data_IF_953587853430
#
_entry.id   IF_953587853430
#
_cell.length_a   1.000
_cell.length_b   1.000
_cell.length_c   1.000
_cell.angle_alpha   90.00
_cell.angle_beta   90.00
_cell.angle_gamma   90.00
#
_symmetry.space_group_name_H-M   'P 1'
#
loop_
_entity.id
_entity.type
_entity.pdbx_description
1 polymer ?
#
# COMPACT_ATOMS: atom_id res chain seq x y z
N UNK A 1 1.03 -26.96 -7.00
CA UNK A 1 -0.06 -26.88 -7.23
C UNK A 1 -0.95 -25.86 -6.61
N UNK A 2 -0.96 -24.86 -6.57
CA UNK A 2 -2.33 -24.39 -5.99
C UNK A 2 -3.68 -24.85 -5.94
N UNK A 3 -4.12 -24.52 -5.12
CA UNK A 3 -5.36 -24.03 -4.98
C UNK A 3 -5.70 -22.68 -3.92
N UNK A 4 -5.43 -21.74 -4.93
CA UNK A 4 -6.46 -20.44 -3.94
C UNK A 4 -7.45 -20.99 -3.41
N UNK A 5 -7.99 -20.93 -1.79
CA UNK A 5 -9.30 -20.90 -1.34
C UNK A 5 -9.66 -19.97 -2.18
N UNK A 6 -11.42 -20.02 -3.19
CA UNK A 6 -12.12 -19.27 -3.89
C UNK A 6 -12.96 -18.85 -2.32
N UNK A 7 -12.35 -17.38 -1.76
CA UNK A 7 -12.64 -16.74 -0.99
C UNK A 7 -14.33 -16.38 -1.83
N UNK A 8 -15.20 -17.30 -1.49
CA UNK A 8 -16.91 -17.06 -2.06
C UNK A 8 -17.77 -15.76 -1.12
N UNK A 9 -18.21 -15.55 -1.59
CA UNK A 9 -19.16 -14.42 -1.21
C UNK A 9 -20.16 -14.88 -0.80
N UNK A 10 -20.47 -14.01 0.44
CA UNK A 10 -21.10 -14.56 2.07
C UNK A 10 -22.92 -14.46 1.18
N UNK A 11 -23.40 -15.31 1.44
CA UNK A 11 -24.81 -15.66 1.30
C UNK A 11 -25.82 -14.38 1.16
N UNK A 12 -26.36 -14.21 -0.12
CA UNK A 12 -27.43 -12.73 -0.27
C UNK A 12 -28.34 -12.97 0.84
N UNK A 13 -28.62 -12.05 1.24
CA UNK A 13 -29.75 -12.58 2.48
C UNK A 13 -30.88 -10.83 1.91
N UNK A 14 -32.52 -11.53 2.40
CA UNK A 14 -33.39 -10.36 1.94
C UNK A 14 -32.60 -8.96 2.64
N UNK A 15 -32.29 -8.88 3.37
CA UNK A 15 -32.01 -7.47 4.07
C UNK A 15 -30.92 -6.75 3.34
N UNK A 16 -30.36 -7.58 2.33
CA UNK A 16 -29.28 -6.53 1.48
C UNK A 16 -30.53 -5.69 0.12
N UNK A 17 -31.62 -5.88 0.08
CA UNK A 17 -32.15 -4.92 -0.34
C UNK A 17 -32.58 -3.51 0.11
N UNK A 18 -32.84 -3.79 0.98
CA UNK A 18 -33.45 -2.83 2.05
C UNK A 18 -32.32 -1.95 2.92
N UNK A 19 -30.97 -2.16 3.23
CA UNK A 19 -30.28 -1.39 4.10
C UNK A 19 -29.00 -0.86 3.05
N UNK A 20 -28.89 -1.08 1.79
CA UNK A 20 -27.78 -0.03 1.29
C UNK A 20 -27.23 1.17 1.65
N UNK A 21 -28.29 2.29 2.28
CA UNK A 21 -28.36 3.34 2.37
C UNK A 21 -28.56 3.98 3.75
N UNK A 22 -28.66 3.21 4.71
CA UNK A 22 -28.87 3.15 6.10
C UNK A 22 -27.56 3.48 6.96
N UNK A 23 -26.67 4.54 6.67
CA UNK A 23 -26.05 4.63 8.46
C UNK A 23 -26.92 4.17 9.61
N UNK A 24 -26.58 3.37 10.45
CA UNK A 24 -26.97 3.25 11.72
C UNK A 24 -28.06 2.51 11.54
N UNK A 25 -28.09 0.86 11.74
CA UNK A 25 -28.70 -0.08 12.88
C UNK A 25 -28.17 -0.97 13.18
N UNK A 26 -27.75 -1.73 14.44
CA UNK A 26 -27.11 -2.33 14.96
C UNK A 26 -27.64 -3.49 14.66
N UNK A 27 -27.23 -4.77 14.53
CA UNK A 27 -27.58 -6.20 13.67
C UNK A 27 -26.84 -7.10 14.52
N UNK A 28 -27.19 -7.78 15.47
CA UNK A 28 -26.86 -9.38 15.73
C UNK A 28 -27.09 -10.16 15.07
N UNK A 29 -25.89 -10.32 14.29
CA UNK A 29 -26.11 -11.68 13.07
C UNK A 29 -24.53 -12.14 13.26
N UNK A 30 -24.19 -13.21 13.27
CA UNK A 30 -22.81 -13.89 13.27
C UNK A 30 -22.40 -14.51 12.14
N UNK A 31 -22.02 -13.21 11.41
CA UNK A 31 -21.89 -13.81 9.85
C UNK A 31 -21.78 -12.22 9.22
N UNK A 32 -21.06 -11.69 8.25
CA UNK A 32 -20.72 -11.07 7.62
C UNK A 32 -21.66 -11.13 5.98
N UNK A 33 -22.44 -10.20 6.06
CA UNK A 33 -23.60 -10.17 4.97
C UNK A 33 -22.85 -9.61 3.02
N UNK A 34 -23.20 -9.74 2.76
CA UNK A 34 -22.93 -9.87 1.29
C UNK A 34 -22.80 -7.89 0.99
N UNK A 35 -23.32 -7.20 2.06
CA UNK A 35 -23.41 -5.61 1.76
C UNK A 35 -22.36 -5.30 2.55
N UNK A 36 -22.00 -5.94 3.85
CA UNK A 36 -20.79 -5.99 4.68
C UNK A 36 -19.48 -5.94 3.42
N UNK A 37 -19.52 -7.18 2.89
CA UNK A 37 -18.57 -8.02 1.86
C UNK A 37 -18.62 -6.53 1.03
N UNK A 38 -19.06 -6.03 0.24
CA UNK A 38 -19.52 -5.42 -0.82
C UNK A 38 -19.46 -4.04 -0.52
N UNK A 39 -20.02 -3.43 0.38
CA UNK A 39 -20.20 -1.95 0.64
C UNK A 39 -19.41 -1.61 1.75
N UNK A 40 -18.92 -2.57 2.89
CA UNK A 40 -18.03 -2.66 4.14
C UNK A 40 -17.01 -3.12 3.91
N UNK A 41 -15.82 -2.78 3.00
CA UNK A 41 -15.08 -3.47 2.28
C UNK A 41 -13.89 -3.53 3.50
N UNK A 42 -12.95 -4.64 4.01
CA UNK A 42 -12.02 -4.83 4.37
C UNK A 42 -11.08 -3.55 4.50
N UNK A 43 -10.44 -3.31 6.13
CA UNK A 43 -9.61 -2.40 6.37
C UNK A 43 -9.11 -1.29 5.20
N UNK A 44 -9.36 0.16 4.82
CA UNK A 44 -8.62 1.21 4.28
C UNK A 44 -7.95 0.69 2.78
N UNK A 45 -6.92 -0.07 3.39
CA UNK A 45 -6.03 -0.77 2.08
C UNK A 45 -6.20 -2.24 1.66
N UNK A 46 -7.22 -2.65 1.48
CA UNK A 46 -7.72 -3.86 1.72
C UNK A 46 -6.77 -5.32 1.34
N UNK A 47 -6.59 -6.08 0.60
CA UNK A 47 -5.87 -7.27 0.56
C UNK A 47 -4.19 -7.25 0.95
N UNK A 48 -4.08 -5.62 0.79
CA UNK A 48 -2.71 -4.73 1.09
C UNK A 48 -2.28 -4.75 2.52
N UNK A 49 -3.45 -4.09 3.25
CA UNK A 49 -3.29 -3.86 4.57
C UNK A 49 -2.04 -4.66 5.66
N UNK A 50 -2.20 -6.17 5.26
CA UNK A 50 -0.25 -6.35 5.48
C UNK A 50 0.88 -6.01 5.50
N UNK A 51 0.75 -5.73 3.97
CA UNK A 51 2.02 -5.24 3.40
C UNK A 51 1.90 -4.26 3.54
N UNK A 52 1.59 -3.05 3.86
CA UNK A 52 1.32 -1.73 4.29
C UNK A 52 1.72 -1.44 5.76
N UNK A 53 1.31 -2.13 6.74
CA UNK A 53 1.76 -2.32 8.17
C UNK A 53 2.77 -2.68 8.32
N UNK A 54 3.17 -3.64 7.64
CA UNK A 54 4.94 -4.02 7.79
C UNK A 54 5.44 -3.38 7.34
N UNK A 55 5.36 -2.49 5.92
CA UNK A 55 6.24 -0.73 5.86
C UNK A 55 5.75 0.28 6.76
N UNK A 56 5.04 0.63 7.06
CA UNK A 56 4.92 1.39 8.09
C UNK A 56 5.58 1.11 9.63
N UNK A 57 5.35 -0.24 9.89
CA UNK A 57 6.49 -0.68 10.90
C UNK A 57 8.13 0.07 10.60
N UNK A 58 8.59 -0.11 9.53
CA UNK A 58 10.06 0.28 8.86
C UNK A 58 10.20 1.70 8.23
N UNK A 59 9.42 2.02 7.99
CA UNK A 59 9.32 3.79 7.34
C UNK A 59 8.63 4.87 8.48
N UNK A 60 7.20 4.75 7.97
CA UNK A 60 6.40 6.10 8.42
C UNK A 60 5.14 5.83 8.56
N UNK A 61 4.48 6.44 9.00
CA UNK A 61 2.54 5.86 8.44
C UNK A 61 2.36 6.21 6.92
N UNK A 62 1.36 5.24 6.57
CA UNK A 62 1.53 5.16 5.20
C UNK A 62 0.52 6.63 4.67
N UNK A 63 0.76 7.24 3.72
CA UNK A 63 0.22 8.41 3.24
C UNK A 63 -1.27 8.57 2.73
N UNK A 64 -1.94 9.39 2.38
CA UNK A 64 -3.10 8.88 1.26
C UNK A 64 -2.59 8.16 -0.22
N UNK A 65 -3.23 7.33 -0.35
CA UNK A 65 -2.81 6.78 -1.68
C UNK A 65 -2.85 7.01 -2.82
N UNK A 66 -4.12 8.11 -2.29
CA UNK A 66 -4.91 9.26 -3.73
C UNK A 66 -4.66 10.53 -3.14
N UNK A 67 -4.42 11.54 -4.17
CA UNK A 67 -4.69 13.09 -3.91
C UNK A 67 -5.80 13.66 -5.04
N UNK A 68 -6.27 15.00 -4.80
CA UNK A 68 -7.62 15.50 -5.84
C UNK A 68 -6.39 16.51 -6.69
N UNK A 69 -6.76 15.88 -7.86
CA UNK A 69 -5.92 16.41 -8.87
C UNK A 69 -6.82 18.03 -9.27
N UNK A 70 -6.17 19.20 -10.02
CA UNK A 70 -7.13 20.54 -10.27
C UNK A 70 -8.70 20.43 -10.97
N UNK A 71 -8.86 19.35 -10.91
CA UNK A 71 -10.48 18.99 -11.40
C UNK A 71 -11.39 18.33 -10.71
N UNK A 72 -10.38 18.07 -9.39
CA UNK A 72 -11.15 17.43 -8.24
C UNK A 72 -11.06 15.87 -8.52
N UNK A 73 -10.25 15.00 -9.66
CA UNK A 73 -10.53 13.99 -10.10
C UNK A 73 -9.21 13.36 -8.94
N UNK A 74 -9.64 11.73 -8.44
CA UNK A 74 -8.26 11.16 -7.50
C UNK A 74 -7.21 10.54 -8.70
N UNK A 75 -5.91 11.46 -8.39
CA UNK A 75 -4.47 10.61 -8.72
C UNK A 75 -3.85 10.22 -8.12
N UNK A 76 -2.79 9.20 -8.63
CA UNK A 76 -2.14 8.73 -7.40
C UNK A 76 -1.14 10.07 -6.39
N UNK A 77 -0.99 9.95 -5.17
CA UNK A 77 -0.30 10.59 -4.44
C UNK A 77 1.30 10.17 -4.70
N UNK A 78 2.16 11.86 -5.12
CA UNK A 78 3.41 11.84 -5.28
C UNK A 78 4.15 11.03 -3.57
N UNK A 79 3.63 11.46 -2.42
CA UNK A 79 3.78 11.44 -1.30
C UNK A 79 3.80 9.88 -1.12
N UNK A 80 2.83 9.32 -1.24
CA UNK A 80 2.63 7.92 -1.24
C UNK A 80 3.78 7.36 -2.33
N UNK A 81 3.85 7.66 -2.81
CA UNK A 81 4.57 6.98 -4.08
C UNK A 81 6.02 7.43 -3.34
N UNK A 82 6.89 8.22 -3.27
CA UNK A 82 7.74 8.61 -2.06
C UNK A 82 8.11 7.62 -1.11
N UNK A 83 6.87 7.32 -0.38
CA UNK A 83 6.75 6.24 0.97
C UNK A 83 7.16 5.31 0.27
N UNK A 84 6.53 4.42 -1.06
CA UNK A 84 6.77 3.14 -1.15
C UNK A 84 8.39 2.74 -1.64
N UNK A 85 8.87 4.15 -2.25
CA UNK A 85 10.28 3.67 -2.16
C UNK A 85 10.97 4.05 -0.91
N UNK A 86 10.73 3.83 0.21
CA UNK A 86 11.04 3.82 1.51
C UNK A 86 11.96 5.25 1.77
N UNK A 87 11.64 6.30 1.20
CA UNK A 87 12.52 7.44 1.47
C UNK A 87 11.90 8.56 2.22
N UNK A 88 12.89 9.45 3.10
CA UNK A 88 12.35 10.31 4.19
C UNK A 88 11.38 10.95 3.24
N UNK A 89 10.24 11.32 4.41
CA UNK A 89 9.23 12.47 3.45
C UNK A 89 10.23 14.01 3.07
N UNK A 90 9.63 14.13 1.72
CA UNK A 90 9.93 15.24 1.20
C UNK A 90 11.34 15.00 0.39
N UNK A 91 11.92 13.88 0.58
CA UNK A 91 12.95 13.60 -0.47
C UNK A 91 12.97 14.27 -1.43
N UNK A 92 12.43 13.38 -2.54
CA UNK A 92 12.04 14.43 -3.91
C UNK A 92 10.88 15.31 -3.92
N UNK A 93 9.97 14.97 -3.32
CA UNK A 93 8.43 15.86 -3.06
C UNK A 93 8.54 17.55 -2.64
N UNK A 94 10.10 17.50 -2.05
CA UNK A 94 10.29 18.74 -1.78
C UNK A 94 11.09 19.96 -2.36
N UNK A 95 12.01 18.97 -3.51
CA UNK A 95 12.35 19.61 -4.40
C UNK A 95 12.00 21.25 -4.92
N UNK A 96 12.55 21.99 -4.55
CA UNK A 96 12.06 23.04 -5.66
C UNK A 96 11.81 23.32 -7.02
N UNK A 97 10.31 23.53 -7.26
CA UNK A 97 9.93 23.33 -8.84
C UNK A 97 9.84 22.07 -9.28
N UNK A 98 10.24 20.71 -8.73
CA UNK A 98 9.83 19.47 -9.14
C UNK A 98 8.46 19.05 -9.68
N UNK A 99 8.00 18.75 -10.40
CA UNK A 99 6.48 18.76 -11.20
C UNK A 99 5.61 17.24 -10.73
N UNK A 100 4.67 16.95 -10.62
CA UNK A 100 4.38 15.51 -10.13
C UNK A 100 4.70 14.18 -10.93
N UNK A 101 5.38 15.13 -12.14
CA UNK A 101 5.66 14.01 -13.48
C UNK A 101 7.06 13.34 -13.06
N UNK A 102 7.72 14.36 -12.24
CA UNK A 102 9.29 14.12 -12.33
C UNK A 102 9.37 13.51 -10.95
N UNK A 103 8.36 13.45 -9.79
CA UNK A 103 8.50 13.10 -8.60
C UNK A 103 7.93 11.50 -9.21
N UNK A 104 7.00 11.37 -9.77
CA UNK A 104 6.83 9.47 -10.14
C UNK A 104 7.83 9.11 -11.05
N UNK A 105 8.94 9.95 -12.11
CA UNK A 105 9.75 9.32 -12.31
C UNK A 105 10.70 9.38 -11.69
N UNK A 106 11.30 9.69 -11.20
CA UNK A 106 12.51 9.75 -10.11
C UNK A 106 11.96 8.95 -9.22
N UNK A 107 10.72 8.26 -8.53
CA UNK A 107 10.56 6.96 -7.40
C UNK A 107 10.19 5.77 -8.49
N UNK A 108 10.01 5.91 -9.45
CA UNK A 108 9.67 4.47 -10.54
C UNK A 108 11.08 4.16 -11.21
N UNK A 109 11.83 5.08 -11.19
CA UNK A 109 13.22 4.51 -11.60
C UNK A 109 14.65 4.33 -10.51
N UNK A 110 14.02 5.13 -9.27
CA UNK A 110 14.68 5.27 -8.06
C UNK A 110 15.30 3.67 -7.23
N UNK A 111 15.64 3.25 -6.38
CA UNK A 111 16.01 1.91 -6.10
C UNK A 111 15.69 2.20 -4.49
N UNK A 112 14.99 1.21 -4.06
CA UNK A 112 14.67 1.14 -2.48
C UNK A 112 16.17 1.16 -1.33
N UNK A 113 16.29 2.22 -1.07
CA UNK A 113 17.41 2.28 0.04
C UNK A 113 17.87 0.89 0.78
N UNK A 114 16.45 0.15 1.60
CA UNK A 114 17.03 -0.57 2.25
C UNK A 114 17.38 -1.60 1.50
N UNK A 115 16.94 -1.94 0.48
CA UNK A 115 17.43 -3.12 -0.49
C UNK A 115 18.95 -3.00 -0.91
N UNK A 116 18.99 -1.66 -1.55
CA UNK A 116 20.24 -1.27 -1.78
C UNK A 116 21.75 -1.32 -0.93
N UNK A 117 21.15 -1.05 0.54
CA UNK A 117 21.96 -1.00 1.35
C UNK A 117 22.18 -2.91 1.81
N UNK A 118 21.49 -3.90 1.68
CA UNK A 118 21.55 -5.08 1.96
C UNK A 118 22.29 -5.68 0.69
N UNK A 119 22.09 -5.14 -0.78
CA UNK A 119 22.91 -5.82 -1.49
C UNK A 119 24.65 -5.44 -1.15
N UNK A 120 24.40 -4.12 -0.50
CA UNK A 120 25.77 -3.34 -0.66
C UNK A 120 26.21 -4.30 0.34
N UNK A 121 26.12 -4.52 1.66
CA UNK A 121 26.20 -4.98 2.53
C UNK A 121 26.73 -7.12 1.89
N UNK A 122 26.12 -7.29 1.30
CA UNK A 122 26.33 -8.46 0.77
C UNK A 122 27.70 -8.87 -0.01
N UNK A 123 27.82 -7.79 -0.68
CA UNK A 123 28.52 -7.77 -1.77
C UNK A 123 30.16 -7.33 -0.42
N UNK A 124 29.93 -6.59 -0.12
CA UNK A 124 31.30 -6.15 0.79
C UNK A 124 31.71 -7.62 1.35
N UNK A 125 31.00 -8.48 2.04
CA UNK A 125 31.28 -9.48 2.54
C UNK A 125 31.58 -10.78 1.78
N UNK A 126 31.28 -10.73 0.41
CA UNK A 126 31.37 -11.93 -0.36
C UNK A 126 33.40 -10.98 -1.05
N UNK A 127 33.10 -9.64 -1.03
CA UNK A 127 34.75 -9.11 -1.08
C UNK A 127 35.76 -9.37 -0.34
N UNK A 128 35.44 -9.47 1.27
CA UNK A 128 36.30 -9.79 2.18
C UNK A 128 36.40 -11.35 2.08
N UNK A 129 35.39 -12.53 2.05
CA UNK A 129 35.66 -13.91 1.97
C UNK A 129 36.85 -13.99 1.03
N UNK A 130 36.77 -13.24 -0.43
CA UNK A 130 37.84 -13.19 -1.53
C UNK A 130 39.17 -13.20 -1.01
N UNK A 131 38.97 -12.04 -0.05
CA UNK A 131 40.70 -11.93 0.43
C UNK A 131 41.22 -12.61 1.35
N UNK A 132 40.69 -13.37 2.07
CA UNK A 132 40.71 -14.39 3.21
C UNK A 132 41.14 -15.38 2.41
N UNK A 133 40.71 -16.13 1.33
CA UNK A 133 40.94 -17.60 0.63
C UNK A 133 42.18 -16.88 -0.50
N UNK A 134 42.48 -16.26 -0.55
CA UNK A 134 43.87 -15.87 -1.53
C UNK A 134 44.49 -15.55 -0.76
#
# INVERSE_FOLDING_TARGET
MLPSAINLLPTPTAGDSKQSGSAGYDSGHDGTTLTDAAVRQPDRWGEYGPAIRRWEAITRPAPEPTKLNAEGNPKLSDEFDEWLMGLLAGWITDVPGITWNEVLKACGNGVLPQQAVAGLRFLREMARWGQVAA
#
